data_IF_269197194268
#
_entry.id   IF_269197194268
#
_cell.length_a   1.000
_cell.length_b   1.000
_cell.length_c   1.000
_cell.angle_alpha   90.00
_cell.angle_beta   90.00
_cell.angle_gamma   90.00
#
_symmetry.space_group_name_H-M   'P 1'
#
loop_
_entity.id
_entity.type
_entity.pdbx_description
1 polymer ?
#
# COMPACT_ATOMS: atom_id res chain seq x y z
N UNK A 1 13.57 6.46 -3.05
CA UNK A 1 12.69 5.58 -1.74
C UNK A 1 11.55 6.42 -1.92
N UNK A 2 10.25 6.44 -1.80
CA UNK A 2 8.75 7.14 -1.53
C UNK A 2 8.65 7.00 -0.17
N UNK A 3 9.37 8.71 0.57
CA UNK A 3 8.64 8.72 2.07
C UNK A 3 7.30 9.10 2.25
N UNK A 4 7.22 8.28 3.21
CA UNK A 4 5.60 7.91 3.81
C UNK A 4 5.37 7.72 5.33
N UNK A 5 4.66 8.01 5.88
CA UNK A 5 4.18 7.63 7.23
C UNK A 5 2.87 7.32 7.62
N UNK A 6 2.96 6.77 8.59
CA UNK A 6 1.45 6.24 8.99
C UNK A 6 1.05 6.58 10.55
N UNK A 7 -0.42 6.88 10.08
CA UNK A 7 -1.24 7.71 11.25
C UNK A 7 -2.37 6.91 11.65
N UNK A 8 -3.13 7.03 12.72
CA UNK A 8 -4.40 6.91 12.68
C UNK A 8 -5.25 7.54 12.73
N UNK A 9 -6.52 7.82 11.92
CA UNK A 9 -7.08 9.06 11.85
C UNK A 9 -8.11 9.34 12.74
N UNK A 10 -8.70 10.27 13.09
CA UNK A 10 -9.89 10.58 14.20
C UNK A 10 -11.11 9.45 14.59
N UNK A 11 -11.50 8.87 13.62
CA UNK A 11 -12.14 7.51 12.97
C UNK A 11 -11.55 5.94 13.79
N UNK A 12 -10.04 6.00 14.23
CA UNK A 12 -9.40 5.36 14.60
C UNK A 12 -9.00 4.02 13.29
N UNK A 13 -9.14 4.44 12.36
CA UNK A 13 -8.72 3.95 11.72
C UNK A 13 -7.01 4.35 10.64
N UNK A 14 -7.12 3.47 10.25
CA UNK A 14 -5.26 3.43 9.33
C UNK A 14 -5.62 4.15 8.27
N UNK A 15 -4.21 5.02 7.99
CA UNK A 15 -4.14 5.56 7.15
C UNK A 15 -2.80 5.64 6.44
N UNK A 16 -1.97 6.11 5.44
CA UNK A 16 -0.76 6.71 5.63
C UNK A 16 -0.36 7.67 4.37
N UNK A 17 0.36 8.83 4.83
CA UNK A 17 0.72 10.14 4.09
C UNK A 17 2.01 9.32 3.32
N UNK A 18 2.35 10.26 2.22
CA UNK A 18 3.31 9.79 1.13
C UNK A 18 3.64 11.81 0.96
N UNK A 19 4.87 11.69 0.19
CA UNK A 19 5.31 13.48 -0.23
C UNK A 19 4.24 13.62 -1.29
N UNK A 20 4.57 15.03 -1.51
CA UNK A 20 3.34 15.18 -2.11
C UNK A 20 3.63 15.03 -3.63
N UNK A 21 4.74 15.20 -3.97
CA UNK A 21 4.81 14.58 -5.57
C UNK A 21 4.01 13.11 -6.00
N UNK A 22 3.84 12.41 -4.95
CA UNK A 22 3.32 10.62 -5.40
C UNK A 22 2.00 11.11 -4.35
N UNK A 23 1.24 11.99 -4.63
CA UNK A 23 -0.14 12.18 -3.91
C UNK A 23 -1.51 11.37 -4.39
N UNK A 24 -0.94 10.56 -5.75
CA UNK A 24 -1.70 9.84 -6.54
C UNK A 24 -1.84 8.32 -6.09
N UNK A 25 -0.45 8.35 -5.39
CA UNK A 25 -0.86 6.84 -4.40
C UNK A 25 -1.50 6.98 -3.44
N UNK A 26 -2.27 7.80 -2.59
CA UNK A 26 -3.13 7.48 -1.76
C UNK A 26 -4.46 7.40 -2.30
N UNK A 27 -4.89 7.05 -3.68
CA UNK A 27 -6.04 5.97 -4.00
C UNK A 27 -5.43 4.34 -3.94
N UNK A 28 -4.41 4.17 -3.91
CA UNK A 28 -4.30 2.86 -3.63
C UNK A 28 -4.08 2.09 -1.88
N UNK A 29 -4.51 3.13 -1.10
CA UNK A 29 -4.34 2.76 0.44
C UNK A 29 -5.62 1.70 0.66
N UNK A 30 -5.40 0.50 0.91
CA UNK A 30 -6.16 -0.16 0.70
C UNK A 30 -6.39 -0.46 2.61
N UNK A 31 -7.13 -1.01 2.76
CA UNK A 31 -6.71 -1.86 4.60
C UNK A 31 -6.93 -3.20 4.75
N UNK A 32 -7.67 -4.14 3.31
CA UNK A 32 -7.48 -5.40 3.45
C UNK A 32 -6.10 -5.56 3.57
N UNK A 33 -5.54 -6.42 4.44
CA UNK A 33 -4.29 -6.96 4.43
C UNK A 33 -4.26 -8.34 3.21
N UNK A 34 -5.20 -8.61 2.91
CA UNK A 34 -5.34 -9.99 1.69
C UNK A 34 -4.56 -9.04 0.46
N UNK A 35 -5.53 -7.97 0.07
CA UNK A 35 -5.31 -7.06 -1.32
C UNK A 35 -3.40 -6.48 -1.23
N UNK A 36 -3.17 -5.96 0.25
CA UNK A 36 -1.66 -5.84 0.44
C UNK A 36 -0.84 -6.88 0.07
N UNK A 37 -1.09 -8.13 0.77
CA UNK A 37 -0.43 -9.21 0.19
C UNK A 37 -0.20 -9.91 -1.16
N UNK A 38 -1.32 -10.02 -1.94
CA UNK A 38 -1.44 -9.96 -3.21
C UNK A 38 -0.37 -9.24 -3.82
N UNK A 39 -0.59 -7.32 -3.79
CA UNK A 39 0.49 -6.43 -4.14
C UNK A 39 1.31 -6.89 -3.86
N UNK A 40 2.26 -7.33 -3.08
CA UNK A 40 3.30 -7.27 -2.42
C UNK A 40 4.15 -8.52 -3.32
N UNK A 41 3.84 -9.69 -3.24
CA UNK A 41 3.43 -10.79 -4.23
C UNK A 41 4.09 -11.03 -5.57
N UNK A 42 3.08 -9.81 -6.25
CA UNK A 42 2.93 -9.28 -7.55
C UNK A 42 4.16 -8.44 -8.22
N UNK A 43 4.37 -7.34 -6.92
CA UNK A 43 5.61 -6.67 -7.43
C UNK A 43 6.94 -7.47 -6.94
N UNK A 44 7.33 -8.27 -6.34
CA UNK A 44 8.21 -9.38 -6.31
C UNK A 44 8.31 -10.54 -7.27
N UNK A 45 7.56 -10.67 -7.63
CA UNK A 45 7.08 -11.51 -8.90
C UNK A 45 8.00 -10.73 -10.39
N UNK A 46 7.44 -10.01 -10.19
CA UNK A 46 7.90 -8.71 -11.76
C UNK A 46 10.12 -8.47 -11.12
N UNK A 47 9.83 -8.28 -9.57
CA UNK A 47 11.55 -8.32 -9.51
C UNK A 47 12.51 -9.25 -9.57
N UNK A 48 11.74 -10.59 -9.42
CA UNK A 48 12.16 -11.84 -10.00
C UNK A 48 12.36 -12.62 -10.93
N UNK A 49 11.65 -11.92 -12.22
CA UNK A 49 11.46 -11.90 -13.50
C UNK A 49 10.67 -13.20 -13.57
N UNK A 50 9.62 -13.47 -12.52
CA UNK A 50 8.29 -14.30 -12.77
C UNK A 50 7.38 -14.15 -13.71
N UNK A 51 7.42 -12.49 -13.90
CA UNK A 51 5.99 -12.30 -15.06
C UNK A 51 6.65 -10.65 -15.45
N UNK A 52 6.41 -10.49 -16.97
CA UNK A 52 7.06 -9.33 -17.30
C UNK A 52 6.29 -7.91 -16.50
N UNK A 53 5.18 -8.01 -16.07
CA UNK A 53 4.36 -7.04 -15.69
C UNK A 53 3.32 -7.38 -14.92
N UNK A 54 3.16 -6.50 -13.48
CA UNK A 54 2.11 -6.15 -12.72
C UNK A 54 1.09 -5.51 -12.73
N UNK A 55 -0.26 -5.40 -12.74
CA UNK A 55 -1.03 -4.04 -12.38
C UNK A 55 -2.06 -4.11 -11.44
N UNK A 56 -2.07 -3.18 -10.86
CA UNK A 56 -2.31 -2.75 -9.78
C UNK A 56 -3.94 -1.62 -9.82
N UNK A 57 -5.04 -2.07 -9.33
CA UNK A 57 -6.01 -1.19 -9.03
C UNK A 57 -6.65 -0.41 -7.99
N UNK A 58 -6.00 0.74 -8.06
CA UNK A 58 -6.70 1.37 -6.46
C UNK A 58 -8.07 1.60 -7.05
N UNK A 59 -8.61 2.35 -5.86
CA UNK A 59 -10.05 1.92 -5.35
C UNK A 59 -11.37 3.10 -6.57
N UNK A 60 -10.94 4.33 -6.80
CA UNK A 60 -11.73 5.46 -7.08
C UNK A 60 -10.92 5.49 -8.83
N UNK A 61 -10.14 5.81 -9.22
CA UNK A 61 -9.24 6.26 -10.54
C UNK A 61 -7.61 6.57 -11.01
N UNK A 62 -6.98 5.29 -10.20
CA UNK A 62 -5.38 5.14 -9.95
C UNK A 62 -5.45 3.73 -10.35
N UNK A 63 -4.47 3.63 -11.71
CA UNK A 63 -4.01 1.89 -12.13
C UNK A 63 -2.32 2.24 -11.72
N UNK A 64 -1.49 1.24 -11.36
CA UNK A 64 -0.45 1.51 -11.41
C UNK A 64 0.24 -0.28 -12.61
N UNK A 65 0.98 0.06 -13.40
CA UNK A 65 1.93 -0.75 -14.16
C UNK A 65 2.98 -1.15 -13.71
N UNK A 66 3.77 -1.83 -13.16
CA UNK A 66 5.27 -2.40 -12.65
C UNK A 66 5.67 -3.31 -13.67
N UNK A 67 7.04 -3.36 -14.09
CA UNK A 67 7.30 -3.69 -15.15
C UNK A 67 8.91 -3.81 -14.02
N UNK A 68 9.88 -4.86 -14.75
CA UNK A 68 11.47 -4.98 -14.18
C UNK A 68 11.63 -2.84 -14.78
N UNK A 69 11.15 -2.22 -15.77
CA UNK A 69 11.70 -1.15 -15.97
C UNK A 69 11.52 0.16 -14.75
N UNK A 70 10.58 -0.06 -14.16
CA UNK A 70 9.61 0.68 -13.23
C UNK A 70 8.26 0.88 -12.75
N UNK A 71 8.12 1.37 -12.20
CA UNK A 71 6.17 1.54 -12.00
C UNK A 71 5.67 2.92 -12.74
N UNK A 72 4.45 2.89 -13.81
CA UNK A 72 4.15 3.87 -14.41
C UNK A 72 2.82 3.82 -13.27
N UNK A 73 2.23 5.12 -13.06
CA UNK A 73 0.92 5.64 -12.13
C UNK A 73 0.34 6.43 -13.53
N UNK A 74 -1.49 5.78 -13.61
CA UNK A 74 -2.15 6.20 -14.49
C UNK A 74 -3.32 6.83 -13.22
N UNK A 75 -3.59 8.11 -13.93
CA UNK A 75 -5.03 8.40 -13.00
C UNK A 75 -6.13 9.10 -14.41
N UNK A 76 -7.19 8.79 -14.48
CA UNK A 76 -8.15 9.24 -14.95
C UNK A 76 -8.20 10.83 -15.22
N UNK A 77 -7.79 11.34 -16.22
CA UNK A 77 -7.83 12.89 -16.01
C UNK A 77 -6.76 13.67 -16.56
N UNK A 78 -5.53 12.87 -15.68
CA UNK A 78 -4.23 13.63 -15.27
C UNK A 78 -2.45 12.62 -16.22
N UNK A 79 -2.40 13.11 -16.27
CA UNK A 79 -0.90 12.70 -16.81
C UNK A 79 -0.20 11.53 -16.15
N UNK A 80 0.52 10.81 -16.87
CA UNK A 80 1.02 9.59 -16.11
C UNK A 80 2.13 9.89 -15.53
N UNK A 81 2.74 9.40 -13.98
CA UNK A 81 3.80 9.44 -13.43
C UNK A 81 4.78 8.00 -13.29
N UNK A 82 5.67 8.52 -13.71
CA UNK A 82 7.01 7.37 -14.01
C UNK A 82 8.03 7.60 -14.48
N UNK A 83 8.99 6.47 -14.95
CA UNK A 83 9.27 5.65 -14.20
C UNK A 83 9.56 5.36 -12.66
N UNK A 84 8.60 4.76 -11.85
CA UNK A 84 8.80 4.88 -10.52
C UNK A 84 9.83 3.63 -10.03
N UNK A 85 10.82 3.42 -9.36
CA UNK A 85 11.87 2.33 -9.07
C UNK A 85 10.45 1.15 -8.77
N UNK A 86 10.15 -0.26 -8.69
CA UNK A 86 9.81 -0.97 -8.36
C UNK A 86 9.87 -1.46 -6.99
N UNK A 87 11.01 -1.25 -6.74
CA UNK A 87 11.53 -1.73 -5.41
C UNK A 87 11.17 -0.56 -4.27
N UNK A 88 11.00 0.72 -4.52
CA UNK A 88 10.18 1.77 -3.87
C UNK A 88 8.15 1.13 -3.49
N UNK A 89 7.79 0.73 -4.24
CA UNK A 89 6.53 0.77 -4.02
C UNK A 89 6.27 -0.88 -3.33
N UNK A 90 7.24 -1.76 -3.51
CA UNK A 90 7.23 -2.79 -2.39
C UNK A 90 7.26 -2.43 -1.14
N UNK A 91 8.52 -1.87 -0.90
CA UNK A 91 8.91 -0.80 0.69
C UNK A 91 7.55 -0.50 1.03
N UNK A 92 7.08 0.47 0.48
CA UNK A 92 5.78 1.06 0.67
C UNK A 92 4.82 0.28 1.18
N UNK A 93 4.43 -1.17 0.26
CA UNK A 93 3.32 -1.93 0.61
C UNK A 93 3.68 -2.88 1.79
N UNK A 94 5.33 -3.13 2.09
CA UNK A 94 5.98 -4.21 2.89
C UNK A 94 5.84 -3.65 4.31
N UNK A 95 5.65 -2.16 4.45
CA UNK A 95 5.89 -0.92 5.86
C UNK A 95 4.01 -0.61 6.12
N UNK A 96 3.31 -0.85 5.07
CA UNK A 96 2.26 -0.73 5.45
C UNK A 96 1.62 -2.27 5.96
N UNK A 97 1.95 -2.95 5.11
CA UNK A 97 1.36 -4.40 5.87
C UNK A 97 1.66 -4.63 7.30
N UNK A 98 2.88 -3.89 7.35
CA UNK A 98 3.46 -4.40 8.97
C UNK A 98 2.87 -3.28 9.70
N UNK A 99 2.63 -2.08 9.44
CA UNK A 99 1.68 -1.27 10.34
C UNK A 99 0.12 -1.66 10.24
N UNK A 100 -0.73 -2.62 9.11
CA UNK A 100 -1.62 -2.82 9.60
C UNK A 100 -1.94 -4.31 10.27
N UNK A 101 -1.28 -4.84 10.31
CA UNK A 101 -1.16 -6.21 10.98
C UNK A 101 -0.82 -5.73 12.79
N UNK A 102 0.19 -5.06 13.12
CA UNK A 102 0.12 -4.30 14.06
C UNK A 102 -0.98 -3.93 14.43
N UNK A 103 -1.44 -3.05 14.06
CA UNK A 103 -3.15 -2.04 14.58
C UNK A 103 -3.95 -3.38 14.91
N UNK A 104 -4.40 -4.25 13.43
CA UNK A 104 -5.08 -5.60 13.90
C UNK A 104 -4.94 -5.94 15.27
N UNK A 105 -3.77 -6.16 15.58
CA UNK A 105 -3.25 -7.00 16.64
C UNK A 105 -3.10 -6.14 18.54
N UNK A 106 -3.22 -4.84 18.07
CA UNK A 106 -3.63 -4.33 19.04
C UNK A 106 -4.96 -4.12 19.82
N UNK A 107 -5.37 -3.64 18.68
CA UNK A 107 -7.48 -3.95 18.69
C UNK A 107 -8.13 -4.96 19.03
N UNK A 108 -7.27 -6.63 18.71
CA UNK A 108 -7.67 -7.81 19.57
C UNK A 108 -7.49 -7.60 20.75
N UNK A 109 -6.44 -7.05 21.46
CA UNK A 109 -5.41 -7.46 22.64
C UNK A 109 -6.26 -6.29 23.41
N UNK A 110 -7.04 -5.41 23.10
CA UNK A 110 -7.92 -4.37 23.65
C UNK A 110 -9.47 -4.78 23.90
N UNK A 111 -9.55 -5.59 23.27
CA UNK A 111 -11.02 -6.31 22.98
C UNK A 111 -11.02 -7.12 24.06
N UNK A 112 -10.12 -8.26 23.98
CA UNK A 112 -9.62 -9.19 24.83
C UNK A 112 -9.21 -8.39 26.30
N UNK A 113 -8.91 -7.76 26.79
CA UNK A 113 -8.52 -6.93 28.02
C UNK A 113 -9.79 -6.68 28.79
N UNK A 114 -10.95 -5.74 27.42
CA UNK A 114 -12.47 -5.23 28.13
C UNK A 114 -13.29 -6.23 28.80
N UNK A 115 -13.31 -7.27 28.23
CA UNK A 115 -13.96 -8.77 28.45
C UNK A 115 -13.85 -9.54 30.01
N UNK A 116 -12.24 -9.02 30.84
CA UNK A 116 -11.86 -9.24 32.22
C UNK A 116 -12.45 -8.16 32.65
N UNK A 117 -13.30 -7.90 33.17
CA UNK A 117 -13.81 -7.31 34.47
C UNK A 117 -14.58 -8.15 35.38
N UNK A 118 -14.65 -8.68 36.44
CA UNK A 118 -15.68 -9.48 37.42
C UNK A 118 -16.73 -8.46 37.65
#
# INVERSE_FOLDING_TARGET
MIKHSFRINEGGLPGFAIENKYWMLMDLHTRDIRIVKKIIKDLESVINDEVEKAEIEGYDITYVECSKNGCLIYCSGEDTMGPIPVQWFLDLFKDWLAFLVNFEEAKRNDSNSSSSKP
#
